data_IF_259723635670
#
_entry.id   IF_259723635670
#
_cell.length_a   1.000
_cell.length_b   1.000
_cell.length_c   1.000
_cell.angle_alpha   90.00
_cell.angle_beta   90.00
_cell.angle_gamma   90.00
#
_symmetry.space_group_name_H-M   'P 1'
#
loop_
_entity.id
_entity.type
_entity.pdbx_description
1 polymer ?
#
# COMPACT_ATOMS: atom_id res chain seq x y z
N UNK A 1 -60.03 -5.86 -18.61
CA UNK A 1 -60.17 -5.99 -16.73
C UNK A 1 -58.81 -7.08 -17.02
N UNK A 2 -58.03 -7.06 -16.08
CA UNK A 2 -56.30 -7.66 -16.01
C UNK A 2 -56.47 -7.87 -14.46
N UNK A 3 -56.12 -8.91 -14.40
CA UNK A 3 -55.92 -9.32 -13.07
C UNK A 3 -54.60 -9.86 -12.31
N UNK A 4 -54.00 -9.08 -11.41
CA UNK A 4 -52.80 -9.32 -11.37
C UNK A 4 -52.84 -10.00 -10.03
N UNK A 5 -52.24 -11.64 -10.48
CA UNK A 5 -52.18 -12.62 -9.00
C UNK A 5 -50.71 -13.35 -9.40
N UNK A 6 -49.58 -12.47 -9.71
CA UNK A 6 -47.92 -12.74 -9.63
C UNK A 6 -47.42 -12.07 -8.56
N UNK A 7 -47.77 -11.61 -7.85
CA UNK A 7 -47.25 -10.79 -6.63
C UNK A 7 -46.76 -11.60 -5.20
N UNK A 8 -48.07 -12.39 -4.44
CA UNK A 8 -48.16 -12.83 -4.06
C UNK A 8 -47.43 -14.21 -3.12
N UNK A 9 -47.43 -15.04 -4.47
CA UNK A 9 -46.57 -16.18 -4.12
C UNK A 9 -45.12 -16.27 -3.76
N UNK A 10 -44.31 -15.24 -4.69
CA UNK A 10 -43.17 -14.57 -4.70
C UNK A 10 -42.68 -14.08 -3.08
N UNK A 11 -43.82 -13.21 -2.50
CA UNK A 11 -43.34 -12.66 -1.34
C UNK A 11 -43.87 -13.57 -0.18
N UNK A 12 -44.64 -14.51 -0.15
CA UNK A 12 -44.65 -15.80 0.46
C UNK A 12 -43.62 -16.50 0.71
N UNK A 13 -42.83 -16.72 -0.56
CA UNK A 13 -42.52 -17.53 -0.69
C UNK A 13 -40.94 -17.10 0.07
N UNK A 14 -40.63 -15.96 0.00
CA UNK A 14 -39.61 -15.02 1.03
C UNK A 14 -39.76 -15.17 2.05
N UNK A 15 -40.85 -14.53 2.72
CA UNK A 15 -41.16 -14.84 3.72
C UNK A 15 -41.25 -16.09 4.30
N UNK A 16 -41.69 -17.22 4.24
CA UNK A 16 -40.73 -18.08 4.60
C UNK A 16 -39.68 -18.95 5.03
N UNK A 17 -38.91 -18.60 3.62
CA UNK A 17 -37.07 -18.73 4.13
C UNK A 17 -36.76 -17.39 5.19
N UNK A 18 -37.50 -16.57 5.08
CA UNK A 18 -36.83 -15.43 6.38
C UNK A 18 -37.75 -16.03 7.49
N UNK A 19 -38.30 -16.83 7.78
CA UNK A 19 -39.15 -17.24 8.98
C UNK A 19 -38.21 -18.71 9.33
N UNK A 20 -37.86 -19.42 8.29
CA UNK A 20 -37.29 -20.75 8.55
C UNK A 20 -36.07 -20.59 9.07
N UNK A 21 -35.28 -19.72 8.06
CA UNK A 21 -33.69 -18.75 8.49
C UNK A 21 -34.02 -17.98 10.10
N UNK A 22 -34.53 -17.30 10.22
CA UNK A 22 -34.87 -17.05 12.10
C UNK A 22 -35.05 -18.08 13.21
N UNK A 23 -35.74 -19.24 12.51
CA UNK A 23 -36.13 -19.88 13.50
C UNK A 23 -35.24 -21.21 13.13
N UNK A 24 -34.42 -21.46 12.44
CA UNK A 24 -32.72 -22.17 12.25
C UNK A 24 -31.78 -21.71 12.81
N UNK A 25 -31.79 -20.23 12.99
CA UNK A 25 -30.38 -19.31 13.48
C UNK A 25 -30.95 -19.51 15.62
N UNK A 26 -32.03 -19.72 15.54
CA UNK A 26 -32.44 -19.71 17.45
C UNK A 26 -31.73 -20.70 17.86
N UNK A 27 -32.85 -22.14 16.80
CA UNK A 27 -32.37 -23.59 17.42
C UNK A 27 -30.78 -23.90 17.35
N UNK A 28 -29.98 -23.14 16.46
CA UNK A 28 -28.15 -23.80 16.35
C UNK A 28 -27.83 -23.19 17.48
N UNK A 29 -28.59 -22.05 18.48
CA UNK A 29 -27.66 -21.41 19.45
C UNK A 29 -26.65 -20.56 18.99
N UNK A 30 -26.69 -20.38 17.71
CA UNK A 30 -25.92 -19.03 16.99
C UNK A 30 -26.49 -17.81 17.34
N UNK A 31 -26.42 -17.57 18.35
CA UNK A 31 -26.38 -16.22 18.87
C UNK A 31 -25.38 -15.45 18.47
N UNK A 32 -25.18 -14.35 17.46
CA UNK A 32 -24.16 -13.07 17.22
C UNK A 32 -23.88 -12.94 18.57
N UNK A 33 -22.31 -12.95 18.58
CA UNK A 33 -21.74 -12.54 20.16
C UNK A 33 -21.84 -10.86 19.73
N UNK A 34 -21.70 -10.51 20.80
CA UNK A 34 -21.75 -9.05 21.57
C UNK A 34 -21.46 -8.20 21.07
N UNK A 35 -20.54 -8.03 19.51
CA UNK A 35 -19.94 -7.42 18.81
C UNK A 35 -20.12 -8.04 17.45
N UNK A 36 -21.48 -7.99 16.84
CA UNK A 36 -22.14 -7.95 15.89
C UNK A 36 -21.22 -7.30 14.42
N UNK A 37 -20.54 -6.23 14.28
CA UNK A 37 -19.88 -5.44 13.50
C UNK A 37 -18.42 -5.49 13.36
N UNK A 38 -17.60 -6.38 14.40
CA UNK A 38 -16.50 -6.74 14.95
C UNK A 38 -16.13 -7.69 13.70
N UNK A 39 -15.20 -8.05 13.19
CA UNK A 39 -14.42 -9.22 12.26
C UNK A 39 -13.88 -9.98 13.09
N UNK A 40 -14.08 -11.32 12.90
CA UNK A 40 -13.44 -12.89 13.17
C UNK A 40 -11.82 -12.38 13.18
N UNK A 41 -11.11 -12.45 13.93
CA UNK A 41 -9.88 -12.11 13.76
C UNK A 41 -9.23 -10.77 13.85
N UNK A 42 -10.14 -10.00 14.44
CA UNK A 42 -9.86 -8.34 15.38
C UNK A 42 -9.24 -8.39 16.75
N UNK A 43 -7.76 -7.66 16.24
CA UNK A 43 -7.21 -7.47 17.60
C UNK A 43 -7.57 -6.36 18.23
N UNK A 44 -7.25 -6.06 19.64
CA UNK A 44 -7.35 -4.94 20.18
C UNK A 44 -6.53 -4.20 20.15
N UNK A 45 -6.41 -2.69 19.64
CA UNK A 45 -5.52 -1.84 19.21
C UNK A 45 -4.46 -1.63 20.70
N UNK A 46 -4.59 -2.09 21.48
CA UNK A 46 -3.43 -2.13 22.69
C UNK A 46 -2.81 -3.48 23.09
N UNK A 47 -3.34 -4.48 22.20
CA UNK A 47 -2.74 -5.66 22.64
C UNK A 47 -1.40 -5.74 22.01
N UNK A 48 -0.30 -6.01 22.26
CA UNK A 48 1.08 -6.47 21.54
C UNK A 48 1.28 -6.90 20.38
N UNK A 49 0.49 -7.99 20.29
CA UNK A 49 0.00 -8.19 18.42
C UNK A 49 -0.24 -7.09 17.14
N UNK A 50 -1.13 -6.28 17.96
CA UNK A 50 -1.47 -5.01 17.37
C UNK A 50 -0.37 -3.93 16.96
N UNK A 51 0.78 -4.27 17.62
CA UNK A 51 1.58 -2.87 17.89
C UNK A 51 3.37 -3.75 16.95
N UNK A 52 2.94 -3.80 15.75
CA UNK A 52 3.84 -4.48 14.56
C UNK A 52 5.19 -3.29 14.43
N UNK A 53 4.85 -2.35 14.67
CA UNK A 53 5.79 -0.99 13.96
C UNK A 53 6.95 -1.71 14.23
N UNK A 54 7.57 -1.23 13.31
CA UNK A 54 9.17 -1.15 13.15
C UNK A 54 9.56 -0.15 12.32
N UNK A 55 10.76 0.34 12.55
CA UNK A 55 11.32 1.46 12.34
C UNK A 55 12.19 1.12 10.79
N UNK A 56 11.61 2.16 9.40
CA UNK A 56 12.31 1.78 8.78
C UNK A 56 13.93 2.32 7.95
N UNK A 57 15.01 1.50 7.90
CA UNK A 57 16.36 1.34 7.74
C UNK A 57 16.65 2.51 8.96
N UNK A 58 17.25 3.84 8.60
CA UNK A 58 16.86 5.04 9.66
C UNK A 58 16.62 5.32 9.96
N UNK A 59 14.80 4.97 9.65
CA UNK A 59 13.88 6.21 9.87
C UNK A 59 14.30 7.64 9.18
N UNK A 60 15.19 7.81 8.33
CA UNK A 60 15.16 9.06 7.92
C UNK A 60 14.47 9.13 6.66
N UNK A 61 13.69 10.33 6.48
CA UNK A 61 13.38 10.68 4.77
C UNK A 61 13.82 10.28 3.76
N UNK A 62 14.97 10.39 3.67
CA UNK A 62 15.81 9.87 3.05
C UNK A 62 15.87 7.68 2.48
N UNK A 63 16.09 7.92 3.43
CA UNK A 63 16.73 6.20 3.51
C UNK A 63 15.27 5.29 3.41
N UNK A 64 14.09 6.15 4.32
CA UNK A 64 13.15 5.82 4.19
C UNK A 64 12.49 5.91 2.38
N UNK A 65 12.76 6.85 1.51
CA UNK A 65 12.35 7.11 0.53
C UNK A 65 13.45 5.96 -0.62
N UNK A 66 14.23 5.55 -0.40
CA UNK A 66 15.36 4.97 -1.04
C UNK A 66 14.92 3.81 -1.04
N UNK A 67 14.39 2.91 0.49
CA UNK A 67 13.57 1.61 0.49
C UNK A 67 12.16 1.63 0.27
N UNK A 68 10.97 2.90 -0.15
CA UNK A 68 10.01 2.80 -0.98
C UNK A 68 10.15 2.50 -2.34
N UNK A 69 11.44 3.26 -2.60
CA UNK A 69 11.41 2.93 -4.24
C UNK A 69 12.16 1.69 -4.27
N UNK A 70 13.03 0.76 -3.45
CA UNK A 70 13.49 -0.56 -3.67
C UNK A 70 12.25 -1.44 -4.18
N UNK A 71 11.36 -1.36 -2.80
CA UNK A 71 10.24 -2.10 -2.72
C UNK A 71 9.44 -2.04 -3.69
N UNK A 72 9.07 -0.58 -4.31
CA UNK A 72 8.05 -0.66 -5.44
C UNK A 72 8.63 -0.92 -6.92
N UNK A 73 10.09 -0.04 -7.01
CA UNK A 73 10.45 -1.56 -8.40
C UNK A 73 10.84 -2.77 -7.93
N UNK A 74 10.98 -3.31 -6.66
CA UNK A 74 11.02 -4.96 -6.74
C UNK A 74 9.42 -5.71 -7.20
N UNK A 75 8.14 -4.67 -7.02
CA UNK A 75 7.09 -5.14 -7.18
C UNK A 75 6.79 -5.20 -8.49
N UNK A 76 7.40 -3.95 -9.44
CA UNK A 76 7.24 -3.98 -10.64
C UNK A 76 7.70 -5.06 -11.85
N UNK A 77 9.23 -5.48 -10.97
CA UNK A 77 9.96 -6.37 -11.95
C UNK A 77 9.52 -7.67 -11.23
N UNK A 78 8.73 -8.25 -10.09
CA UNK A 78 7.91 -9.49 -10.12
C UNK A 78 6.91 -9.16 -10.79
N UNK A 79 5.82 -8.42 -11.23
CA UNK A 79 4.63 -8.49 -11.85
C UNK A 79 5.09 -8.94 -12.96
N UNK A 80 6.32 -7.97 -13.81
CA UNK A 80 6.53 -8.48 -15.17
C UNK A 80 7.23 -9.92 -14.96
N UNK A 81 7.98 -9.88 -14.34
CA UNK A 81 9.27 -11.42 -14.72
C UNK A 81 7.84 -12.97 -14.23
N UNK A 82 7.22 -12.78 -13.37
CA UNK A 82 6.36 -13.94 -13.16
C UNK A 82 4.73 -13.76 -13.81
N UNK A 83 4.56 -12.92 -14.49
CA UNK A 83 3.57 -12.64 -15.49
C UNK A 83 3.46 -14.03 -17.08
N UNK A 84 2.68 -14.73 -16.45
CA UNK A 84 2.70 -15.96 -17.08
C UNK A 84 2.15 -15.52 -18.99
N UNK A 85 1.92 -16.27 -20.08
CA UNK A 85 1.65 -15.76 -21.19
C UNK A 85 0.25 -16.01 -21.47
N UNK A 86 -0.68 -14.81 -21.76
CA UNK A 86 -1.76 -14.82 -21.81
C UNK A 86 -2.80 -14.28 -20.58
N UNK A 87 -1.78 -14.40 -19.32
CA UNK A 87 -2.49 -13.82 -17.87
C UNK A 87 -1.98 -12.42 -17.74
N UNK A 88 -2.73 -11.93 -16.80
CA UNK A 88 -2.19 -11.00 -15.80
C UNK A 88 -0.96 -11.11 -15.26
N UNK A 89 -0.63 -10.53 -14.66
CA UNK A 89 0.31 -10.45 -13.83
C UNK A 89 -0.36 -10.76 -12.18
N UNK A 90 0.99 -11.19 -11.22
CA UNK A 90 0.27 -11.30 -10.34
C UNK A 90 0.03 -10.83 -9.38
N UNK A 91 0.39 -9.75 -9.34
CA UNK A 91 0.19 -8.00 -8.22
C UNK A 91 -0.92 -7.47 -9.63
N UNK A 92 -0.68 -7.54 -10.45
CA UNK A 92 -1.25 -6.43 -11.25
C UNK A 92 -1.31 -5.06 -11.14
N UNK A 93 -1.62 -3.90 -12.20
CA UNK A 93 -1.65 -2.48 -11.99
C UNK A 93 -1.97 -1.80 -10.93
N UNK A 94 -2.96 -2.31 -10.51
CA UNK A 94 -3.66 -1.83 -9.64
C UNK A 94 -3.18 -2.58 -7.84
N UNK A 95 -2.52 -3.62 -8.05
CA UNK A 95 -1.75 -3.80 -6.52
C UNK A 95 -0.28 -2.87 -6.64
N UNK A 96 0.09 -2.61 -7.63
CA UNK A 96 1.45 -1.87 -8.21
C UNK A 96 0.72 -0.22 -7.08
N UNK A 97 -0.50 0.37 -7.77
CA UNK A 97 -1.20 1.64 -7.62
C UNK A 97 -1.15 1.38 -5.90
N UNK A 98 -1.67 0.53 -5.20
CA UNK A 98 -2.00 0.59 -4.03
C UNK A 98 -0.61 0.62 -3.33
N UNK A 99 0.13 -0.28 -3.32
CA UNK A 99 1.30 -0.41 -2.81
C UNK A 99 1.79 0.75 -2.81
N UNK A 100 2.25 1.52 -3.80
CA UNK A 100 2.32 2.98 -4.09
C UNK A 100 1.82 4.02 -3.44
N UNK A 101 0.26 3.89 -3.21
CA UNK A 101 -0.41 4.66 -2.52
C UNK A 101 0.54 4.83 -0.82
N UNK A 102 -0.30 3.72 -0.26
CA UNK A 102 0.61 3.05 1.09
C UNK A 102 2.42 3.69 1.50
N UNK A 103 2.73 3.43 0.97
CA UNK A 103 4.33 3.73 0.41
C UNK A 103 4.59 5.27 0.46
N UNK A 104 3.96 6.10 -0.30
CA UNK A 104 4.01 7.44 -0.28
C UNK A 104 3.29 8.47 0.68
N UNK A 105 2.07 7.89 0.97
CA UNK A 105 1.15 8.92 1.74
C UNK A 105 0.89 8.20 3.19
N UNK A 106 0.74 7.30 3.56
CA UNK A 106 0.15 6.58 4.80
C UNK A 106 1.73 6.11 5.95
N UNK A 107 2.57 5.71 5.09
CA UNK A 107 3.93 5.47 5.64
C UNK A 107 4.97 6.33 6.09
N UNK A 108 4.91 6.31 7.77
CA UNK A 108 5.92 7.11 8.84
C UNK A 108 7.12 6.42 8.75
N UNK A 109 8.29 7.20 8.15
CA UNK A 109 9.23 5.96 8.27
C UNK A 109 9.94 6.05 9.48
N UNK A 110 9.89 7.19 10.45
CA UNK A 110 10.62 6.75 11.84
C UNK A 110 10.03 5.91 12.55
N UNK A 111 8.59 6.02 12.73
CA UNK A 111 7.98 4.66 13.64
C UNK A 111 7.64 3.15 12.62
N UNK A 112 7.41 3.45 11.16
CA UNK A 112 7.46 2.47 10.57
C UNK A 112 5.58 2.37 10.41
N UNK A 113 4.61 3.27 11.31
CA UNK A 113 3.41 3.09 11.38
C UNK A 113 2.83 3.56 10.15
N UNK A 114 1.24 2.80 9.88
CA UNK A 114 0.53 3.16 8.63
C UNK A 114 -0.51 2.77 9.13
N UNK A 115 -1.75 3.16 9.18
CA UNK A 115 -2.72 2.62 9.67
C UNK A 115 -3.90 3.92 8.83
N UNK A 116 -3.72 3.49 7.19
CA UNK A 116 -4.95 4.21 6.49
C UNK A 116 -6.26 3.28 6.87
N UNK A 117 -7.43 4.13 6.49
CA UNK A 117 -8.55 3.75 6.10
C UNK A 117 -8.68 3.20 5.08
N UNK A 118 -9.27 2.43 4.85
CA UNK A 118 -9.47 1.10 3.69
C UNK A 118 -10.48 2.40 2.40
N UNK A 119 -10.99 3.45 3.35
CA UNK A 119 -11.84 4.43 2.32
C UNK A 119 -10.89 5.48 1.86
N UNK A 120 -9.74 5.95 2.99
CA UNK A 120 -8.75 6.31 2.24
C UNK A 120 -7.96 5.82 1.17
N UNK A 121 -7.72 4.78 1.06
CA UNK A 121 -7.05 4.29 0.23
C UNK A 121 -7.72 4.41 -1.08
N UNK A 122 -8.91 4.08 -1.39
CA UNK A 122 -9.91 3.89 -2.03
C UNK A 122 -9.60 5.63 -2.66
N UNK A 123 -10.02 6.52 -1.95
CA UNK A 123 -9.48 8.26 -2.61
C UNK A 123 -8.34 8.35 -3.20
N UNK A 124 -7.46 7.58 -2.52
CA UNK A 124 -5.78 7.86 -3.28
C UNK A 124 -5.48 6.86 -5.08
N UNK A 125 -6.43 5.80 -4.60
CA UNK A 125 -5.80 5.19 -5.81
C UNK A 125 -7.24 5.78 -6.99
N UNK A 126 -8.16 6.06 -6.33
CA UNK A 126 -9.60 5.93 -7.46
C UNK A 126 -10.10 4.85 -7.94
N UNK A 127 -9.63 3.51 -7.06
CA UNK A 127 -10.30 2.00 -7.21
C UNK A 127 -11.74 1.73 -7.04
N UNK A 128 -11.80 0.74 -7.24
CA UNK A 128 -13.60 0.68 -6.53
C UNK A 128 -12.99 -0.38 -5.33
N UNK A 129 -13.54 -0.46 -4.20
CA UNK A 129 -13.60 -0.95 -2.92
C UNK A 129 -12.78 -2.49 -2.53
N UNK A 130 -13.72 -3.23 -3.84
CA UNK A 130 -13.40 -4.40 -4.09
C UNK A 130 -12.41 -4.88 -4.78
N UNK A 131 -11.47 -4.15 -5.93
CA UNK A 131 -10.52 -3.76 -6.37
C UNK A 131 -9.20 -3.48 -5.41
N UNK A 132 -9.62 -2.60 -4.58
CA UNK A 132 -8.38 -2.28 -3.45
C UNK A 132 -8.26 -3.43 -2.70
N UNK A 133 -9.43 -3.93 -2.06
CA UNK A 133 -9.63 -5.47 -1.39
C UNK A 133 -8.72 -6.68 -1.63
N UNK A 134 -9.06 -6.77 -3.36
CA UNK A 134 -8.32 -7.91 -4.28
C UNK A 134 -6.99 -7.58 -4.10
N UNK A 135 -6.61 -6.28 -4.69
CA UNK A 135 -5.02 -5.90 -4.67
C UNK A 135 -4.11 -6.21 -3.15
N UNK A 136 -5.06 -6.07 -1.78
CA UNK A 136 -4.33 -5.55 -1.21
C UNK A 136 -4.19 -7.99 -0.77
N UNK A 137 -5.37 -8.18 -0.93
CA UNK A 137 -4.90 -9.80 -1.06
C UNK A 137 -3.90 -10.50 -1.32
N UNK A 138 -4.03 -9.98 -2.94
CA UNK A 138 -2.43 -10.24 -3.68
C UNK A 138 -1.28 -9.98 -3.17
N UNK A 139 -1.02 -8.60 -2.56
CA UNK A 139 0.02 -8.13 -1.75
C UNK A 139 0.54 -9.29 -0.70
N UNK A 140 -0.40 -9.41 -0.28
CA UNK A 140 -0.28 -10.45 1.20
C UNK A 140 -0.03 -11.32 0.78
N UNK A 141 -0.29 -12.13 -0.21
CA UNK A 141 0.11 -13.50 -0.38
C UNK A 141 1.42 -13.98 -1.17
N UNK A 142 1.49 -12.64 -2.16
CA UNK A 142 3.38 -12.42 -2.06
C UNK A 142 4.27 -11.80 -1.15
N UNK A 143 3.72 -11.36 -0.21
CA UNK A 143 4.76 -10.92 0.65
C UNK A 143 5.31 -9.29 0.78
N UNK A 144 4.48 -8.57 0.32
CA UNK A 144 4.69 -7.15 0.00
C UNK A 144 4.22 -6.07 1.09
N UNK A 145 3.30 -6.98 1.84
CA UNK A 145 2.43 -6.25 2.46
C UNK A 145 1.62 -6.91 3.20
N UNK A 146 1.46 -6.72 4.61
CA UNK A 146 0.61 -7.60 5.57
C UNK A 146 -0.07 -6.66 6.59
N UNK A 147 -1.12 -7.05 7.21
CA UNK A 147 -2.18 -6.32 8.11
C UNK A 147 -2.53 -6.97 8.98
N UNK A 148 -2.43 -6.30 10.31
CA UNK A 148 -3.38 -6.72 11.25
C UNK A 148 -5.09 -5.97 11.46
N UNK A 149 -6.27 -6.44 11.15
CA UNK A 149 -7.57 -6.07 12.12
C UNK A 149 -7.68 -5.64 13.01
N UNK A 150 -7.97 -4.57 13.12
CA UNK A 150 -8.29 -4.05 14.79
C UNK A 150 -9.12 -3.42 15.18
N UNK A 151 -9.72 -3.59 16.81
CA UNK A 151 -11.09 -3.53 17.14
C UNK A 151 -10.81 -2.44 18.19
N UNK A 152 -11.22 -1.40 18.58
CA UNK A 152 -11.29 -0.74 19.86
C UNK A 152 -12.67 -0.82 20.82
N UNK A 153 -12.02 -0.51 22.10
CA UNK A 153 -13.22 -0.88 23.35
C UNK A 153 -14.06 0.27 23.33
N UNK A 154 -15.49 0.53 22.91
CA UNK A 154 -15.94 1.58 22.88
C UNK A 154 -16.99 1.27 24.00
N UNK A 155 -17.81 0.55 24.36
CA UNK A 155 -18.25 0.09 25.89
C UNK A 155 -18.09 0.45 27.00
N UNK A 156 -18.68 0.79 27.99
CA UNK A 156 -18.40 0.10 29.25
C UNK A 156 -18.71 -1.13 30.18
N UNK A 157 -18.20 -1.73 30.45
CA UNK A 157 -18.55 -3.36 30.97
C UNK A 157 -19.88 -3.50 31.26
N UNK A 158 -20.64 -4.24 30.41
CA UNK A 158 -22.06 -4.66 31.45
C UNK A 158 -23.18 -3.68 31.57
N UNK A 159 -22.93 -2.65 29.86
CA UNK A 159 -24.03 -1.86 29.07
C UNK A 159 -24.54 -2.34 28.15
N UNK A 160 -25.89 -2.25 27.90
CA UNK A 160 -26.16 -3.35 26.83
C UNK A 160 -26.00 -2.55 25.29
N UNK A 161 -24.95 -3.55 24.42
CA UNK A 161 -24.44 -2.60 23.40
C UNK A 161 -23.29 -3.16 22.71
N UNK A 162 -23.30 -2.86 21.38
CA UNK A 162 -21.36 -2.97 20.70
C UNK A 162 -20.73 -2.68 21.75
N UNK A 163 -19.86 -4.28 22.24
CA UNK A 163 -18.86 -3.79 23.55
C UNK A 163 -17.22 -3.51 22.65
N UNK A 164 -17.12 -3.92 21.17
CA UNK A 164 -16.07 -3.35 20.37
C UNK A 164 -16.38 -2.93 19.23
N UNK A 165 -15.54 -1.75 18.94
CA UNK A 165 -15.95 -1.28 17.13
C UNK A 165 -14.49 -0.91 16.69
N UNK A 166 -14.68 -1.99 15.35
CA UNK A 166 -13.54 -2.00 13.84
C UNK A 166 -12.93 -0.84 14.20
N UNK A 167 -11.84 -0.41 13.96
CA UNK A 167 -10.90 0.42 13.34
C UNK A 167 -10.27 0.25 12.13
N UNK A 168 -9.07 1.35 11.96
CA UNK A 168 -8.82 1.14 10.75
C UNK A 168 -7.42 0.00 10.60
N UNK A 169 -7.46 -0.69 10.06
CA UNK A 169 -6.47 -1.82 9.90
C UNK A 169 -4.77 -1.41 10.10
N UNK A 170 -3.74 -1.94 10.91
CA UNK A 170 -2.82 -1.58 10.99
C UNK A 170 -1.72 -2.18 9.72
N UNK A 171 -1.40 -1.52 8.83
CA UNK A 171 -0.21 -2.03 7.63
C UNK A 171 1.04 -1.98 8.06
N UNK A 172 1.82 -3.50 7.75
CA UNK A 172 2.91 -3.27 7.92
C UNK A 172 3.72 -4.10 6.67
N UNK A 173 5.39 -4.22 7.19
CA UNK A 173 6.02 -4.49 5.48
C UNK A 173 6.98 -5.56 6.13
N UNK A 174 6.01 -6.47 6.34
CA UNK A 174 6.59 -8.03 6.92
C UNK A 174 7.33 -8.60 5.72
N UNK A 175 8.52 -8.19 5.66
CA UNK A 175 9.20 -9.15 3.97
C UNK A 175 9.46 -10.45 4.35
N UNK A 176 9.27 -11.22 5.61
CA UNK A 176 9.63 -12.34 5.64
C UNK A 176 8.86 -13.58 5.04
N UNK A 177 7.67 -13.42 4.46
CA UNK A 177 6.73 -14.35 3.68
C UNK A 177 7.32 -14.02 2.21
N UNK A 178 7.78 -12.67 2.09
CA UNK A 178 8.61 -12.62 0.51
C UNK A 178 10.45 -13.18 0.54
N UNK A 179 10.57 -13.19 1.40
CA UNK A 179 12.29 -13.90 1.35
C UNK A 179 11.60 -15.32 1.24
N UNK A 180 11.18 -16.02 2.17
CA UNK A 180 10.65 -17.58 2.12
C UNK A 180 10.16 -17.86 0.85
N UNK A 181 9.16 -17.31 0.53
CA UNK A 181 8.33 -17.68 -0.96
C UNK A 181 9.12 -17.57 -2.43
N UNK A 182 9.90 -16.37 -2.22
CA UNK A 182 10.32 -15.82 -3.19
C UNK A 182 11.77 -15.01 -3.32
N UNK A 183 12.90 -15.80 -2.56
CA UNK A 183 14.14 -16.00 -2.37
C UNK A 183 15.18 -14.77 -3.45
N UNK A 184 14.60 -14.92 -4.91
CA UNK A 184 15.17 -14.17 -5.54
C UNK A 184 14.96 -12.89 -5.75
N UNK A 185 13.66 -12.77 -5.51
CA UNK A 185 13.08 -11.29 -5.05
C UNK A 185 13.25 -10.49 -4.37
N UNK A 186 13.32 -10.68 -3.30
CA UNK A 186 13.93 -10.91 -1.96
C UNK A 186 15.77 -10.53 -2.05
N UNK A 187 16.91 -11.20 -2.43
CA UNK A 187 18.15 -10.68 -3.03
C UNK A 187 17.42 -9.75 -4.03
N UNK A 188 16.90 -9.35 -4.96
CA UNK A 188 17.07 -8.53 -6.22
C UNK A 188 16.33 -7.01 -4.95
N UNK A 189 15.54 -6.84 -3.82
CA UNK A 189 15.11 -6.22 -3.50
C UNK A 189 16.34 -5.61 -2.58
N UNK A 190 17.05 -6.41 -2.05
CA UNK A 190 18.53 -6.04 -1.26
C UNK A 190 19.24 -5.28 -1.80
N UNK A 191 19.35 -5.75 -3.45
CA UNK A 191 20.50 -5.61 -4.27
C UNK A 191 20.02 -3.79 -4.61
N UNK A 192 18.59 -3.45 -5.09
CA UNK A 192 18.05 -2.41 -5.01
C UNK A 192 18.08 -1.30 -3.78
N UNK A 193 18.00 -2.01 -2.86
CA UNK A 193 18.10 -1.01 -2.09
C UNK A 193 19.59 -0.47 -1.57
N UNK A 194 20.52 -1.33 -1.56
CA UNK A 194 22.24 -1.01 -1.36
C UNK A 194 22.37 -0.24 -2.84
N UNK A 195 21.65 -0.58 -3.65
CA UNK A 195 22.13 0.79 -4.92
C UNK A 195 21.38 1.89 -4.28
N UNK A 196 19.93 2.27 -3.80
CA UNK A 196 19.50 3.54 -3.87
C UNK A 196 19.97 4.35 -3.05
N UNK A 197 20.26 3.62 -1.21
CA UNK A 197 20.98 3.90 -0.67
C UNK A 197 22.34 4.62 -0.75
N UNK A 198 23.12 3.84 -1.32
CA UNK A 198 24.29 4.40 -1.92
C UNK A 198 24.42 5.87 -2.82
N UNK A 199 23.18 5.24 -3.75
CA UNK A 199 23.01 6.80 -4.76
C UNK A 199 22.47 8.32 -3.71
N UNK A 200 21.48 7.81 -3.01
CA UNK A 200 21.07 8.60 -1.66
C UNK A 200 22.08 9.70 -1.12
N UNK A 201 22.91 8.51 -0.27
CA UNK A 201 24.39 8.96 -0.12
C UNK A 201 25.21 9.71 -0.62
N UNK A 202 25.64 9.85 -1.82
CA UNK A 202 26.39 10.67 -3.09
C UNK A 202 25.68 11.86 -3.14
N UNK A 203 24.07 11.69 -3.23
CA UNK A 203 23.37 12.81 -3.72
C UNK A 203 23.38 14.23 -2.29
N UNK A 204 23.18 13.12 -0.87
CA UNK A 204 23.27 14.03 0.25
C UNK A 204 24.84 14.49 0.30
N UNK A 205 25.74 13.95 -0.09
CA UNK A 205 27.22 14.49 -0.13
C UNK A 205 28.02 15.26 -0.61
N UNK A 206 27.26 15.79 -1.96
CA UNK A 206 27.25 16.74 -2.64
C UNK A 206 26.91 18.10 -2.49
N UNK A 207 28.44 18.95 -2.48
CA UNK A 207 28.05 20.49 -1.80
C UNK A 207 27.27 20.94 -2.82
N UNK A 208 26.15 22.02 -2.22
CA UNK A 208 24.80 22.69 -3.26
C UNK A 208 25.80 23.38 -4.24
N UNK A 209 26.78 24.12 -4.14
CA UNK A 209 27.58 24.68 -5.32
C UNK A 209 28.49 24.31 -5.99
N UNK A 210 28.57 22.75 -5.84
CA UNK A 210 29.30 22.30 -7.08
C UNK A 210 28.84 22.74 -8.70
N UNK A 211 29.15 23.51 -9.56
CA UNK A 211 28.16 24.10 -10.64
C UNK A 211 28.87 22.23 -11.39
N UNK A 212 27.42 21.74 -12.02
CA UNK A 212 27.35 20.75 -13.05
C UNK A 212 29.03 21.20 -13.83
N UNK A 213 30.06 20.34 -13.91
CA UNK A 213 30.54 19.80 -14.92
C UNK A 213 30.68 20.47 -16.01
N UNK A 214 31.27 21.62 -16.40
CA UNK A 214 30.79 22.79 -17.71
C UNK A 214 30.91 21.39 -18.49
N UNK A 215 29.66 21.66 -19.12
CA UNK A 215 29.68 20.41 -20.45
C UNK A 215 31.07 20.60 -21.49
N UNK A 216 31.47 19.57 -21.49
CA UNK A 216 33.14 19.34 -22.29
C UNK A 216 32.92 20.41 -23.51
N UNK A 217 31.76 21.07 -24.28
CA UNK A 217 31.95 21.92 -25.11
C UNK A 217 33.01 22.64 -25.12
N UNK A 218 33.40 22.95 -23.74
CA UNK A 218 34.26 24.24 -24.15
C UNK A 218 35.69 24.02 -24.85
N UNK A 219 35.68 22.64 -24.45
CA UNK A 219 37.20 21.72 -25.26
C UNK A 219 36.87 21.83 -26.68
N UNK A 220 35.49 21.93 -27.49
CA UNK A 220 35.47 21.57 -28.44
C UNK A 220 35.80 22.78 -29.30
N UNK A 221 36.06 22.39 -30.79
CA UNK A 221 36.61 23.45 -31.84
C UNK A 221 35.06 25.02 -32.11
N UNK A 222 34.09 24.15 -31.67
CA UNK A 222 32.37 25.12 -31.61
C UNK A 222 32.61 26.28 -30.34
N UNK A 223 33.11 25.45 -29.66
CA UNK A 223 32.88 26.16 -28.12
C UNK A 223 33.99 27.10 -27.95
N UNK A 224 35.31 27.09 -28.66
CA UNK A 224 36.39 27.95 -28.61
C UNK A 224 35.53 29.16 -29.57
N UNK A 225 35.22 28.64 -30.85
CA UNK A 225 34.14 29.88 -31.78
C UNK A 225 33.36 30.37 -30.96
N UNK A 226 32.63 30.09 -30.12
CA UNK A 226 31.43 31.07 -29.51
C UNK A 226 32.05 31.97 -28.40
N UNK A 227 33.35 31.20 -27.68
CA UNK A 227 34.04 31.56 -26.96
C UNK A 227 34.54 33.33 -27.17
N UNK A 228 35.10 33.01 -28.59
CA UNK A 228 35.89 34.18 -29.60
C UNK A 228 35.11 35.31 -29.90
N UNK A 229 33.71 34.79 -30.23
CA UNK A 229 32.49 35.24 -30.44
C UNK A 229 31.96 36.49 -29.58
N UNK A 230 31.67 35.95 -28.10
CA UNK A 230 31.19 36.71 -27.21
C UNK A 230 32.41 37.56 -26.56
N UNK A 231 33.40 37.54 -26.66
CA UNK A 231 34.46 38.55 -26.53
C UNK A 231 34.26 39.38 -27.13
N UNK A 232 34.42 38.78 -28.79
CA UNK A 232 34.00 39.99 -29.49
C UNK A 232 33.05 40.96 -29.78
N UNK A 233 31.49 40.67 -29.24
CA UNK A 233 30.53 40.94 -29.18
C UNK A 233 30.50 42.44 -27.62
N UNK A 234 31.31 41.69 -25.95
CA UNK A 234 31.21 42.88 -25.48
C UNK A 234 32.13 43.81 -25.73
N UNK A 235 33.37 43.54 -26.47
CA UNK A 235 34.38 44.53 -26.75
C UNK A 235 33.62 45.53 -27.90
N UNK A 236 32.63 45.45 -28.67
CA UNK A 236 31.57 46.07 -29.31
C UNK A 236 30.48 47.10 -28.78
N UNK A 237 30.13 46.57 -27.48
CA UNK A 237 29.69 46.87 -26.85
C UNK A 237 29.83 48.02 -25.31
N UNK A 238 31.22 48.38 -25.69
CA UNK A 238 31.93 49.55 -24.56
C UNK A 238 32.29 50.39 -25.43
#
# INVERSE_FOLDING_TARGET
MSLTFSSDAAQIARQTRQTLKSATASLTGKRRGPDPHVRRDSVDVDHPDAQVWRKIEDGSKGSGLAWADALLQTAEEFDVVHKKHGSRGPLQANGIRVLKAILRRALDFATGRSEPELLTIVKWTGLSKPAVVAALARLRDHGFLDWIRRSIRVGEKGQPGPQRKQTSNAYFFSLGRMRDRHKGVWQRFRQLLARKLANATARSGRPPDSPPPAPAFSSSPLGAALASLGARIESASS
#
